data_IF_520032357741
#
_entry.id   IF_520032357741
#
_cell.length_a   1.000
_cell.length_b   1.000
_cell.length_c   1.000
_cell.angle_alpha   90.00
_cell.angle_beta   90.00
_cell.angle_gamma   90.00
#
_symmetry.space_group_name_H-M   'P 1'
#
loop_
_entity.id
_entity.type
_entity.pdbx_description
1 polymer ?
#
# COMPACT_ATOMS: atom_id res chain seq x y z
N UNK A 1 -4.44 -54.53 -5.18
CA UNK A 1 -4.69 -54.78 -3.81
C UNK A 1 -4.65 -53.17 -3.74
N UNK A 2 -6.26 -53.25 -2.52
CA UNK A 2 -6.55 -51.44 -1.92
C UNK A 2 -6.21 -50.11 -3.12
N UNK A 3 -7.56 -49.94 -3.16
CA UNK A 3 -8.82 -48.44 -2.86
C UNK A 3 -9.25 -48.20 -1.48
N UNK A 4 -8.61 -47.35 -1.11
CA UNK A 4 -9.76 -46.40 0.00
C UNK A 4 -9.40 -44.78 0.00
N UNK A 5 -10.17 -43.91 -0.44
CA UNK A 5 -11.34 -43.28 0.18
C UNK A 5 -11.11 -42.51 1.16
N UNK A 6 -11.56 -41.08 0.41
CA UNK A 6 -11.94 -40.02 1.29
C UNK A 6 -13.30 -40.31 2.04
N UNK A 7 -12.92 -39.63 3.42
CA UNK A 7 -13.68 -39.17 4.55
C UNK A 7 -13.93 -37.89 4.99
N UNK A 8 -15.25 -37.38 4.94
CA UNK A 8 -15.75 -35.55 5.35
C UNK A 8 -16.15 -36.52 6.68
N UNK A 9 -15.93 -35.80 7.82
CA UNK A 9 -16.92 -35.85 8.59
C UNK A 9 -17.13 -34.71 9.35
N UNK A 10 -18.52 -34.25 8.87
CA UNK A 10 -19.31 -33.35 9.19
C UNK A 10 -20.03 -33.89 10.70
N UNK A 11 -19.59 -32.87 11.57
CA UNK A 11 -20.12 -33.26 13.47
C UNK A 11 -21.08 -31.84 13.14
N UNK A 12 -22.47 -31.69 13.38
CA UNK A 12 -23.24 -30.58 13.72
C UNK A 12 -23.79 -30.76 15.43
N UNK A 13 -23.31 -29.84 15.82
CA UNK A 13 -23.93 -30.04 17.35
C UNK A 13 -25.49 -29.23 17.11
N UNK A 14 -26.40 -30.35 17.74
CA UNK A 14 -27.66 -29.61 18.15
C UNK A 14 -27.96 -28.98 18.51
N UNK A 15 -29.00 -27.56 19.08
CA UNK A 15 -29.43 -27.03 19.56
C UNK A 15 -30.37 -27.40 20.11
N UNK A 16 -30.63 -27.48 21.31
CA UNK A 16 -31.99 -27.73 22.20
C UNK A 16 -32.47 -26.89 23.28
N UNK A 17 -33.44 -26.19 22.79
CA UNK A 17 -34.06 -24.96 23.63
C UNK A 17 -34.98 -25.65 25.15
N UNK A 18 -34.90 -24.77 26.27
CA UNK A 18 -36.24 -24.54 26.80
C UNK A 18 -35.77 -23.34 28.14
N UNK A 19 -36.15 -22.05 28.20
CA UNK A 19 -36.88 -21.32 28.98
C UNK A 19 -36.56 -21.37 30.36
N UNK A 20 -37.35 -20.77 30.92
CA UNK A 20 -36.26 -19.42 32.25
C UNK A 20 -37.16 -19.52 33.58
N UNK A 21 -36.54 -18.37 34.54
CA UNK A 21 -37.34 -18.30 35.67
C UNK A 21 -36.07 -19.20 36.50
N UNK A 22 -35.70 -18.13 38.02
CA UNK A 22 -35.73 -17.00 38.85
C UNK A 22 -34.32 -16.64 39.10
N UNK A 23 -34.41 -15.47 40.00
CA UNK A 23 -33.32 -14.85 40.72
C UNK A 23 -32.71 -15.12 41.79
N UNK A 24 -31.84 -14.83 42.25
CA UNK A 24 -31.22 -14.86 43.89
C UNK A 24 -29.66 -13.90 43.55
N UNK A 25 -29.77 -12.45 44.00
CA UNK A 25 -28.71 -11.58 44.15
C UNK A 25 -27.70 -12.09 45.23
N UNK A 26 -26.72 -11.73 44.86
CA UNK A 26 -25.65 -11.24 46.15
C UNK A 26 -24.36 -11.07 45.18
N UNK A 27 -23.77 -9.77 45.56
CA UNK A 27 -22.54 -9.38 46.18
C UNK A 27 -21.24 -9.08 45.00
N UNK A 28 -21.43 -8.10 43.96
CA UNK A 28 -20.04 -6.98 44.14
C UNK A 28 -18.79 -8.34 44.39
N UNK A 29 -17.82 -7.78 43.23
CA UNK A 29 -16.67 -8.24 43.01
C UNK A 29 -15.99 -7.55 41.93
N UNK A 30 -15.81 -6.37 42.13
CA UNK A 30 -15.08 -5.27 41.72
C UNK A 30 -14.17 -5.66 40.53
N UNK A 31 -14.57 -5.52 39.16
CA UNK A 31 -13.86 -5.63 38.20
C UNK A 31 -12.78 -4.81 38.13
N UNK A 32 -11.76 -4.77 38.18
CA UNK A 32 -10.55 -3.72 37.91
C UNK A 32 -10.28 -3.11 36.01
N UNK A 33 -10.91 -2.30 36.60
CA UNK A 33 -10.54 -1.35 35.16
C UNK A 33 -8.88 -0.22 35.34
N UNK A 34 -8.04 -0.69 34.85
CA UNK A 34 -6.83 -0.16 34.99
C UNK A 34 -6.00 -0.52 33.53
N UNK A 35 -6.35 -0.92 32.32
CA UNK A 35 -5.77 -0.61 31.18
C UNK A 35 -5.49 0.19 30.47
N UNK A 36 -4.80 1.42 30.81
CA UNK A 36 -4.36 2.35 30.50
C UNK A 36 -3.77 2.20 28.85
N UNK A 37 -4.61 1.80 27.53
CA UNK A 37 -3.99 2.11 26.60
C UNK A 37 -4.83 3.56 26.09
N UNK A 38 -3.79 4.64 26.95
CA UNK A 38 -4.05 6.29 26.27
C UNK A 38 -3.95 5.54 24.68
N UNK A 39 -5.46 5.64 23.84
CA UNK A 39 -5.31 6.13 22.70
C UNK A 39 -4.98 7.24 22.35
N UNK A 40 -3.75 7.45 21.57
CA UNK A 40 -3.49 8.64 21.25
C UNK A 40 -4.20 8.72 19.32
N UNK A 41 -5.40 9.32 20.25
CA UNK A 41 -6.30 9.63 19.47
C UNK A 41 -5.98 11.67 19.03
N UNK A 42 -4.75 11.78 18.44
CA UNK A 42 -4.37 13.02 18.31
C UNK A 42 -4.74 13.76 17.42
N UNK A 43 -5.73 14.93 17.52
CA UNK A 43 -6.25 15.86 16.97
C UNK A 43 -5.89 15.59 15.30
N UNK A 44 -6.08 15.66 14.34
CA UNK A 44 -5.85 16.11 12.91
C UNK A 44 -5.87 17.51 12.78
N UNK A 45 -4.57 18.28 13.28
CA UNK A 45 -4.27 19.10 12.71
C UNK A 45 -2.94 19.44 11.84
N UNK A 46 -2.87 19.78 10.35
CA UNK A 46 -2.15 18.98 9.37
C UNK A 46 -1.03 20.37 9.77
N UNK A 47 0.06 19.65 10.23
CA UNK A 47 1.52 20.08 10.22
C UNK A 47 2.46 19.19 10.18
N UNK A 48 2.29 17.64 9.66
CA UNK A 48 3.06 16.77 9.97
C UNK A 48 4.83 17.45 9.44
N UNK A 49 4.85 18.22 10.31
CA UNK A 49 6.94 18.50 10.86
C UNK A 49 7.72 17.52 11.11
N UNK A 50 7.76 16.29 10.06
CA UNK A 50 8.57 15.65 10.48
C UNK A 50 9.77 15.74 10.86
N UNK A 51 10.27 15.74 12.56
CA UNK A 51 11.15 16.27 12.56
C UNK A 51 12.09 15.49 12.33
N UNK A 52 13.08 15.63 11.64
CA UNK A 52 14.34 14.63 11.08
C UNK A 52 15.62 15.24 11.70
N UNK A 53 15.50 14.20 13.17
CA UNK A 53 16.72 14.22 13.77
C UNK A 53 17.91 14.02 13.07
N UNK A 54 19.01 14.31 12.60
CA UNK A 54 20.00 13.67 11.79
C UNK A 54 21.64 13.55 13.04
N UNK A 55 21.46 14.26 14.08
CA UNK A 55 22.21 14.73 15.21
C UNK A 55 22.82 13.29 15.54
N UNK A 56 21.88 12.31 16.11
CA UNK A 56 22.54 11.06 16.29
C UNK A 56 21.60 9.77 15.69
N UNK A 57 23.23 9.28 15.07
CA UNK A 57 23.41 8.18 13.99
C UNK A 57 22.37 7.08 14.06
N UNK A 58 22.15 6.62 15.41
CA UNK A 58 21.19 5.66 16.23
C UNK A 58 19.61 6.21 15.78
N UNK A 59 19.26 7.17 16.09
CA UNK A 59 18.16 8.00 15.33
C UNK A 59 18.19 8.01 13.51
N UNK A 60 19.04 8.02 13.30
CA UNK A 60 19.14 8.23 11.76
C UNK A 60 19.08 7.18 10.77
N UNK A 61 19.67 5.74 11.90
CA UNK A 61 19.75 4.57 11.10
C UNK A 61 17.67 4.41 11.57
N UNK A 62 17.59 4.18 12.82
CA UNK A 62 15.83 3.69 12.40
C UNK A 62 15.10 4.72 11.54
N UNK A 63 15.23 6.08 11.36
CA UNK A 63 14.24 6.74 10.50
C UNK A 63 14.93 5.62 8.92
N UNK A 64 16.07 5.76 8.91
CA UNK A 64 16.21 5.08 7.47
C UNK A 64 15.50 3.74 7.28
N UNK A 65 15.78 2.96 8.07
CA UNK A 65 15.31 1.66 8.12
C UNK A 65 14.05 1.53 7.89
N UNK A 66 13.06 2.66 9.12
CA UNK A 66 11.72 2.61 8.44
C UNK A 66 11.17 3.24 7.23
N UNK A 67 11.58 4.32 6.41
CA UNK A 67 11.95 4.40 5.12
C UNK A 67 12.09 3.32 4.28
N UNK A 68 13.23 2.75 4.52
CA UNK A 68 13.32 1.40 3.56
C UNK A 68 12.38 1.05 3.63
N UNK A 69 11.07 0.14 5.05
CA UNK A 69 10.35 -0.98 5.05
C UNK A 69 9.12 -0.42 4.83
N UNK A 70 8.92 0.73 4.51
CA UNK A 70 7.69 1.48 4.55
C UNK A 70 7.80 1.65 2.92
N UNK A 71 8.82 2.01 1.69
CA UNK A 71 8.49 1.60 0.30
C UNK A 71 8.37 0.48 -0.05
N UNK A 72 8.98 -0.81 0.57
CA UNK A 72 8.44 -2.11 0.50
C UNK A 72 7.16 -3.14 1.13
N UNK A 73 6.35 -2.26 1.76
CA UNK A 73 5.47 -2.78 2.36
C UNK A 73 4.13 -2.03 1.89
N UNK A 74 4.21 -1.99 0.78
CA UNK A 74 2.61 -0.96 0.20
C UNK A 74 1.10 -2.28 -0.39
N UNK A 75 2.02 -3.32 -0.44
CA UNK A 75 0.67 -4.08 -1.35
C UNK A 75 1.10 -4.51 -2.82
N UNK A 76 1.75 -3.55 -3.34
CA UNK A 76 2.08 -3.84 -4.76
C UNK A 76 3.32 -3.52 -4.87
N UNK A 77 4.06 -5.59 -5.64
CA UNK A 77 4.73 -5.65 -5.47
C UNK A 77 5.87 -4.63 -6.65
N UNK A 78 5.16 -4.57 -7.97
CA UNK A 78 6.07 -3.45 -8.64
C UNK A 78 6.70 -2.37 -8.42
N UNK A 79 5.55 -1.59 -7.22
CA UNK A 79 6.34 -0.28 -6.47
C UNK A 79 7.04 -0.24 -5.43
N UNK A 80 6.42 -1.53 -5.09
CA UNK A 80 7.97 -2.03 -3.78
C UNK A 80 9.09 -2.22 -4.33
N UNK A 81 9.43 -3.47 -5.71
CA UNK A 81 10.59 -3.36 -6.21
C UNK A 81 11.41 -1.74 -7.18
N UNK A 82 10.58 -1.08 -7.47
CA UNK A 82 11.02 -0.39 -8.36
C UNK A 82 11.39 1.28 -6.78
N UNK A 83 10.63 1.52 -5.91
CA UNK A 83 10.66 2.46 -4.70
C UNK A 83 11.66 1.79 -3.71
N UNK A 84 11.64 0.59 -3.66
CA UNK A 84 12.15 -0.19 -2.67
C UNK A 84 13.50 -0.16 -2.90
N UNK A 85 14.03 -0.66 -4.08
CA UNK A 85 15.41 -0.62 -4.80
C UNK A 85 16.35 1.21 -4.59
N UNK A 86 15.47 2.13 -5.20
CA UNK A 86 15.67 2.99 -5.20
C UNK A 86 16.01 3.61 -4.05
N UNK A 87 15.17 3.58 -2.98
CA UNK A 87 15.65 4.30 -1.37
C UNK A 87 16.69 3.72 -0.91
N UNK A 88 16.94 2.04 -1.39
CA UNK A 88 18.08 1.79 -0.71
C UNK A 88 19.53 2.13 -0.97
N UNK A 89 19.32 2.60 -2.87
CA UNK A 89 20.05 3.09 -3.15
C UNK A 89 21.00 4.37 -2.75
N UNK A 90 20.16 5.15 -2.61
CA UNK A 90 20.12 6.76 -2.41
C UNK A 90 19.41 7.23 -0.83
N UNK A 91 19.35 6.39 -0.05
CA UNK A 91 19.30 7.09 1.18
C UNK A 91 20.40 7.30 2.06
N UNK A 92 21.76 7.26 1.73
CA UNK A 92 22.65 7.12 2.53
C UNK A 92 23.37 8.59 2.23
N UNK A 93 23.14 8.89 0.75
CA UNK A 93 23.76 10.28 0.53
C UNK A 93 22.63 11.26 0.19
N UNK A 94 22.14 11.62 0.94
CA UNK A 94 20.60 12.32 0.84
C UNK A 94 20.49 13.44 1.69
N UNK A 95 19.95 14.41 1.82
CA UNK A 95 19.98 15.83 2.69
C UNK A 95 18.35 15.58 3.22
N UNK A 96 18.15 16.39 4.70
CA UNK A 96 16.88 16.75 5.18
C UNK A 96 15.78 16.64 4.43
N UNK A 97 16.07 17.87 3.04
CA UNK A 97 15.36 18.00 2.59
C UNK A 97 14.85 17.17 1.20
N UNK A 98 15.53 16.41 0.91
CA UNK A 98 15.50 15.37 0.17
C UNK A 98 14.51 14.43 0.78
N UNK A 99 15.37 14.18 2.18
CA UNK A 99 14.09 12.66 3.03
C UNK A 99 12.81 13.37 3.33
N UNK A 100 12.65 14.77 3.84
CA UNK A 100 11.61 15.13 3.45
C UNK A 100 10.37 14.77 2.23
N UNK A 101 11.16 15.22 1.30
CA UNK A 101 10.99 15.26 -0.49
C UNK A 101 10.20 13.66 -0.34
N UNK A 102 11.28 12.64 0.13
CA UNK A 102 10.76 11.12 -0.15
C UNK A 102 9.46 10.72 1.02
N UNK A 103 9.18 11.26 1.84
CA UNK A 103 8.02 10.88 3.21
C UNK A 103 6.99 11.49 2.62
N UNK A 104 7.08 12.76 1.81
CA UNK A 104 6.26 13.34 0.98
C UNK A 104 5.47 12.17 -0.20
N UNK A 105 6.61 12.04 -0.86
CA UNK A 105 6.40 10.59 -2.20
C UNK A 105 5.67 9.34 -1.12
N UNK A 106 6.00 9.29 -0.13
CA UNK A 106 5.75 7.93 0.06
C UNK A 106 4.56 8.07 1.00
N UNK A 107 3.72 8.85 1.25
CA UNK A 107 2.62 9.24 1.81
C UNK A 107 1.37 9.06 1.04
N UNK A 108 1.89 9.78 -0.43
CA UNK A 108 1.23 8.99 -1.98
C UNK A 108 0.16 8.22 -2.06
N UNK A 109 -0.65 7.93 -2.30
CA UNK A 109 -1.68 6.62 -2.52
C UNK A 109 -1.10 6.04 -3.56
N UNK A 110 -1.06 4.80 -3.51
CA UNK A 110 -0.60 3.52 -4.55
C UNK A 110 -0.63 3.70 -5.96
N UNK A 111 -2.27 3.84 -6.12
CA UNK A 111 -2.49 3.28 -7.19
C UNK A 111 -2.68 5.01 -8.04
N UNK A 112 -2.79 6.12 -7.71
CA UNK A 112 -1.97 7.29 -8.37
C UNK A 112 -0.45 7.28 -8.62
N UNK A 113 0.18 6.75 -7.48
CA UNK A 113 1.40 6.62 -7.91
C UNK A 113 2.09 5.85 -8.73
N UNK A 114 1.81 4.89 -8.64
CA UNK A 114 1.80 3.50 -9.85
C UNK A 114 1.21 4.51 -11.36
N UNK A 115 0.26 4.86 -11.56
CA UNK A 115 -0.41 5.54 -12.89
C UNK A 115 0.48 6.62 -13.15
N UNK A 116 0.99 7.63 -11.98
CA UNK A 116 1.80 8.66 -12.66
C UNK A 116 3.54 7.99 -13.49
N UNK A 117 3.78 7.43 -12.59
CA UNK A 117 5.28 6.36 -12.85
C UNK A 117 4.84 5.74 -14.09
N UNK A 118 4.14 4.93 -14.68
CA UNK A 118 3.78 4.59 -15.74
C UNK A 118 3.08 5.28 -16.61
N UNK A 119 2.98 6.82 -16.93
CA UNK A 119 2.64 6.99 -17.91
C UNK A 119 1.50 7.37 -18.28
N UNK A 120 0.48 6.97 -17.34
CA UNK A 120 -0.62 5.97 -17.95
C UNK A 120 -1.76 7.74 -17.62
N UNK A 121 -1.11 8.71 -16.31
CA UNK A 121 -2.20 9.88 -15.83
C UNK A 121 -1.19 10.86 -15.53
N UNK A 122 -1.28 11.68 -16.12
CA UNK A 122 -0.20 13.02 -15.44
C UNK A 122 -0.02 13.78 -14.29
N UNK A 123 0.85 13.24 -13.62
CA UNK A 123 0.89 13.69 -12.08
C UNK A 123 0.51 14.97 -11.66
N UNK A 124 0.01 15.45 -10.71
CA UNK A 124 -0.22 16.48 -9.98
C UNK A 124 0.95 17.66 -10.13
N UNK A 125 0.81 19.00 -10.45
CA UNK A 125 2.14 19.98 -10.30
C UNK A 125 2.99 20.06 -8.96
N UNK A 126 2.07 19.60 -7.96
CA UNK A 126 2.89 19.60 -6.82
C UNK A 126 3.73 18.36 -6.48
N UNK A 127 3.39 17.09 -7.09
CA UNK A 127 4.07 15.80 -6.81
C UNK A 127 5.40 16.00 -8.05
N UNK A 128 4.71 16.50 -9.42
CA UNK A 128 6.11 16.87 -10.42
C UNK A 128 7.26 18.00 -9.69
N UNK A 129 6.94 18.49 -8.80
CA UNK A 129 8.26 19.58 -8.27
C UNK A 129 8.75 19.42 -7.45
N UNK A 130 8.16 17.57 -6.67
CA UNK A 130 9.32 16.48 -5.93
C UNK A 130 10.02 16.26 -6.78
N UNK A 131 11.69 16.15 -5.96
CA UNK A 131 12.76 15.76 -7.08
C UNK A 131 13.11 14.58 -6.66
N UNK A 132 12.20 13.77 -5.71
CA UNK A 132 12.56 12.26 -5.36
C UNK A 132 11.80 11.68 -6.51
N UNK A 133 10.58 12.01 -6.52
CA UNK A 133 9.68 11.67 -7.61
C UNK A 133 10.03 11.47 -9.33
N UNK A 134 10.69 13.02 -9.22
CA UNK A 134 11.26 13.14 -10.71
C UNK A 134 12.51 11.79 -10.95
N UNK A 135 13.52 11.59 -9.67
CA UNK A 135 14.29 10.72 -10.14
C UNK A 135 14.13 9.54 -10.32
N UNK A 136 12.97 8.92 -9.39
CA UNK A 136 12.03 7.57 -9.61
C UNK A 136 11.73 7.33 -10.86
N UNK A 137 10.45 8.38 -11.40
CA UNK A 137 10.31 8.31 -13.06
C UNK A 137 11.06 8.63 -13.94
N UNK A 138 12.58 8.76 -13.49
CA UNK A 138 13.64 8.81 -15.07
C UNK A 138 14.40 7.37 -14.45
N UNK A 139 14.84 6.80 -13.40
CA UNK A 139 14.69 5.26 -13.59
C UNK A 139 14.05 4.52 -13.98
N UNK A 140 12.65 4.75 -13.63
CA UNK A 140 11.73 4.37 -14.59
C UNK A 140 11.93 4.18 -15.89
N UNK A 141 11.77 5.23 -16.65
CA UNK A 141 12.09 5.74 -18.37
C UNK A 141 12.84 5.25 -18.47
N UNK A 142 14.30 5.14 -17.70
CA UNK A 142 15.75 4.44 -18.15
C UNK A 142 15.57 2.86 -18.37
N UNK A 143 14.83 2.22 -17.37
CA UNK A 143 14.37 0.73 -17.71
C UNK A 143 13.89 0.87 -18.99
N UNK A 144 12.60 1.25 -18.75
CA UNK A 144 11.59 0.87 -20.48
C UNK A 144 12.78 1.35 -21.19
N UNK A 145 13.61 2.18 -21.16
CA UNK A 145 14.49 2.67 -22.97
C UNK A 145 15.51 1.35 -22.79
N UNK A 146 15.79 0.71 -21.94
CA UNK A 146 16.67 -0.53 -22.41
C UNK A 146 16.17 -1.63 -22.15
N UNK A 147 15.18 -1.95 -21.77
CA UNK A 147 14.44 -3.16 -21.76
C UNK A 147 13.08 -3.65 -22.51
N UNK A 148 12.49 -2.62 -22.90
CA UNK A 148 11.30 -2.62 -23.85
C UNK A 148 11.63 -1.92 -25.58
N UNK A 149 11.36 -2.85 -26.25
CA UNK A 149 11.23 -2.17 -27.53
C UNK A 149 9.77 -1.04 -27.21
N UNK A 150 9.94 0.37 -28.41
CA UNK A 150 9.10 1.23 -28.60
C UNK A 150 7.74 0.72 -28.76
N UNK A 151 7.51 -0.32 -30.03
CA UNK A 151 6.41 -0.84 -30.62
C UNK A 151 5.50 -1.62 -29.51
N UNK A 152 6.24 -1.89 -28.59
CA UNK A 152 5.52 -2.66 -27.09
C UNK A 152 5.19 -2.32 -26.31
N UNK A 153 5.10 -0.62 -26.24
CA UNK A 153 4.88 0.54 -24.85
C UNK A 153 3.42 0.53 -24.84
N UNK A 154 2.93 0.95 -23.60
CA UNK A 154 1.50 1.55 -23.70
C UNK A 154 1.56 2.93 -24.51
N UNK A 155 0.68 3.39 -25.23
CA UNK A 155 0.44 4.61 -25.56
C UNK A 155 0.21 5.83 -23.96
N UNK A 156 0.94 7.15 -23.93
CA UNK A 156 1.22 7.78 -22.77
C UNK A 156 -0.55 8.34 -22.25
N UNK A 157 -0.76 8.38 -21.34
CA UNK A 157 -2.17 8.95 -21.47
C UNK A 157 -3.50 8.21 -21.72
N UNK A 158 -3.30 6.70 -21.68
CA UNK A 158 -4.32 6.01 -21.79
C UNK A 158 -4.07 5.16 -20.81
N UNK A 159 -4.80 4.23 -19.97
CA UNK A 159 -5.42 3.14 -19.22
C UNK A 159 -4.95 1.97 -19.61
N UNK A 160 -3.78 0.92 -18.89
CA UNK A 160 -3.32 -0.33 -19.42
C UNK A 160 -4.28 -0.92 -20.05
N UNK A 161 -6.03 -1.31 -19.45
CA UNK A 161 -6.53 -2.22 -19.79
C UNK A 161 -7.80 -1.73 -20.80
N UNK A 162 -7.87 -2.07 -21.77
CA UNK A 162 -8.50 -1.85 -23.13
C UNK A 162 -9.73 -2.74 -22.86
N UNK A 163 -10.96 -2.58 -22.04
CA UNK A 163 -12.17 -3.62 -22.04
C UNK A 163 -11.97 -4.32 -20.29
N UNK A 164 -11.13 -3.49 -19.24
CA UNK A 164 -12.42 -3.69 -17.75
C UNK A 164 -13.02 -3.17 -17.82
N UNK A 165 -13.47 -2.09 -18.70
CA UNK A 165 -14.90 -0.66 -18.11
C UNK A 165 -15.90 -1.99 -18.75
N UNK A 166 -16.53 -2.73 -18.68
CA UNK A 166 -17.27 -3.70 -19.26
C UNK A 166 -18.76 -3.10 -18.65
N UNK A 167 -18.44 -2.51 -17.66
CA UNK A 167 -19.97 -1.90 -17.25
C UNK A 167 -20.40 -0.68 -17.65
N UNK A 168 -19.86 -0.43 -19.35
CA UNK A 168 -20.56 0.42 -20.63
C UNK A 168 -20.87 -0.95 -21.70
N UNK A 169 -21.85 -2.18 -21.51
CA UNK A 169 -22.29 -2.36 -22.26
C UNK A 169 -23.37 -1.85 -23.29
N UNK A 170 -22.57 -0.68 -24.26
CA UNK A 170 -23.83 -0.02 -24.82
C UNK A 170 -23.83 -0.96 -26.19
N UNK A 171 -24.79 -0.74 -27.32
CA UNK A 171 -25.21 -1.60 -28.45
C UNK A 171 -23.72 -1.37 -29.75
N UNK A 172 -22.59 -0.74 -29.21
CA UNK A 172 -21.10 -0.57 -30.29
C UNK A 172 -20.50 -1.05 -29.26
N UNK A 173 -20.49 -2.03 -28.77
CA UNK A 173 -18.82 -2.66 -27.90
C UNK A 173 -18.23 -3.57 -28.99
N UNK A 174 -17.08 -3.80 -29.21
CA UNK A 174 -16.23 -4.04 -30.20
C UNK A 174 -16.38 -5.51 -29.97
N UNK A 175 -16.36 -6.49 -31.55
CA UNK A 175 -16.32 -7.57 -31.38
C UNK A 175 -14.84 -8.54 -31.54
N UNK A 176 -14.28 -9.36 -30.85
CA UNK A 176 -13.27 -9.75 -30.54
C UNK A 176 -12.63 -9.54 -29.93
N UNK A 177 -11.88 -10.13 -28.72
CA UNK A 177 -11.37 -10.96 -27.91
C UNK A 177 -10.11 -11.76 -28.81
N UNK A 178 -8.84 -10.79 -28.65
CA UNK A 178 -8.16 -12.47 -29.77
C UNK A 178 -7.82 -13.65 -28.72
N UNK A 179 -8.61 -14.77 -29.46
CA UNK A 179 -8.34 -15.85 -28.77
C UNK A 179 -7.45 -16.63 -30.07
#
# INVERSE_FOLDING_TARGET
MAILRRSFISTALRFLTSNPTSAVAFNDLRRPVLGSFARFCSSIENNQSVDIDLSNEESKRRLFNRLIYRSKQRGYLELDLVLGKWVEDHIHSMDETGIKSLVHVLDLENPDLWKWLSCQEQPPEAVNKNPVFMAVREKVTNNLDKYASTETRATPGQPWVRGWDDFKKGRDSPITGNQ
#
